data_IF_009012648159
#
_entry.id   IF_009012648159
#
_cell.length_a   1.000
_cell.length_b   1.000
_cell.length_c   1.000
_cell.angle_alpha   90.00
_cell.angle_beta   90.00
_cell.angle_gamma   90.00
#
_symmetry.space_group_name_H-M   'P 1'
#
loop_
_entity.id
_entity.type
_entity.pdbx_description
1 polymer ?
#
# COMPACT_ATOMS: atom_id res chain seq x y z
N UNK A 1 -0.99 -19.07 -73.01
CA UNK A 1 -0.36 -19.28 -72.12
C UNK A 1 0.30 -17.59 -70.77
N UNK A 2 -0.33 -16.31 -71.52
CA UNK A 2 0.26 -15.38 -70.95
C UNK A 2 -1.00 -15.54 -69.60
N UNK A 3 -2.05 -15.49 -69.32
CA UNK A 3 -3.01 -15.10 -68.53
C UNK A 3 -2.14 -16.09 -66.98
N UNK A 4 -1.61 -17.18 -67.60
CA UNK A 4 -0.93 -17.64 -66.05
C UNK A 4 0.12 -17.31 -65.45
N UNK A 5 0.71 -16.54 -66.42
CA UNK A 5 1.77 -15.77 -65.87
C UNK A 5 1.77 -14.74 -64.89
N UNK A 6 0.14 -13.96 -65.15
CA UNK A 6 0.12 -12.83 -64.48
C UNK A 6 -0.30 -13.53 -63.12
N UNK A 7 -0.92 -14.23 -62.59
CA UNK A 7 -1.61 -14.90 -61.55
C UNK A 7 -0.44 -14.98 -60.51
N UNK A 8 0.39 -15.95 -61.21
CA UNK A 8 1.49 -16.23 -60.65
C UNK A 8 2.23 -15.23 -59.79
N UNK A 9 2.61 -13.92 -61.04
CA UNK A 9 3.48 -12.75 -60.04
C UNK A 9 2.39 -12.03 -59.27
N UNK A 10 0.74 -11.70 -58.98
CA UNK A 10 0.13 -11.77 -58.13
C UNK A 10 0.02 -12.03 -56.89
N UNK A 11 -0.02 -13.46 -56.62
CA UNK A 11 -0.05 -14.39 -55.89
C UNK A 11 1.77 -14.41 -54.99
N UNK A 12 2.59 -13.82 -55.70
CA UNK A 12 3.88 -14.23 -55.15
C UNK A 12 3.99 -12.53 -54.46
N UNK A 13 3.67 -11.34 -55.20
CA UNK A 13 3.22 -10.34 -54.33
C UNK A 13 2.53 -10.56 -53.27
N UNK A 14 1.38 -11.13 -52.78
CA UNK A 14 0.69 -11.23 -51.96
C UNK A 14 1.57 -12.08 -51.00
N UNK A 15 2.08 -12.69 -51.06
CA UNK A 15 3.18 -13.82 -50.55
C UNK A 15 4.22 -12.79 -49.65
N UNK A 16 4.49 -11.92 -50.38
CA UNK A 16 5.74 -10.77 -49.92
C UNK A 16 5.20 -10.08 -49.14
N UNK A 17 3.96 -9.63 -49.63
CA UNK A 17 3.17 -8.25 -48.54
C UNK A 17 2.74 -9.16 -47.41
N UNK A 18 2.31 -10.23 -46.94
CA UNK A 18 2.05 -10.82 -45.81
C UNK A 18 3.27 -11.11 -44.88
N UNK A 19 4.94 -11.25 -45.62
CA UNK A 19 6.13 -11.24 -44.66
C UNK A 19 6.39 -10.07 -44.66
N UNK A 20 6.24 -9.09 -45.12
CA UNK A 20 6.00 -7.93 -44.23
C UNK A 20 5.60 -6.85 -43.15
N UNK A 21 4.35 -7.92 -43.19
CA UNK A 21 3.76 -7.58 -41.69
C UNK A 21 4.42 -8.58 -40.63
N UNK A 22 5.34 -7.96 -40.31
CA UNK A 22 6.23 -8.52 -39.25
C UNK A 22 5.53 -8.02 -37.78
N UNK A 23 4.06 -8.54 -37.64
CA UNK A 23 3.41 -8.29 -36.41
C UNK A 23 4.57 -8.99 -34.92
N UNK A 24 5.38 -7.54 -34.70
CA UNK A 24 5.94 -7.94 -33.56
C UNK A 24 4.63 -8.06 -32.72
N UNK A 25 4.11 -9.07 -31.78
CA UNK A 25 3.63 -8.67 -30.75
C UNK A 25 4.09 -7.23 -30.15
N UNK A 26 3.50 -6.42 -30.06
CA UNK A 26 3.58 -5.55 -28.64
C UNK A 26 3.61 -6.59 -27.19
N UNK A 27 4.53 -6.90 -27.15
CA UNK A 27 4.65 -7.16 -25.86
C UNK A 27 4.15 -6.33 -24.76
N UNK A 28 2.88 -6.41 -24.41
CA UNK A 28 2.30 -5.60 -23.35
C UNK A 28 3.08 -5.82 -22.19
N UNK A 29 3.29 -4.34 -21.14
CA UNK A 29 3.94 -4.21 -19.68
C UNK A 29 3.20 -5.47 -19.16
N UNK A 30 4.20 -6.33 -18.34
CA UNK A 30 3.99 -7.24 -17.18
C UNK A 30 2.99 -6.13 -15.78
N UNK A 31 2.04 -6.49 -15.28
CA UNK A 31 1.41 -5.96 -14.33
C UNK A 31 1.59 -6.02 -13.18
N UNK A 32 2.16 -4.93 -12.13
CA UNK A 32 2.24 -6.16 -10.65
C UNK A 32 1.48 -5.18 -9.93
N UNK A 33 0.76 -5.48 -8.75
CA UNK A 33 -0.20 -4.46 -8.11
C UNK A 33 0.49 -4.93 -6.54
N UNK A 34 0.60 -3.56 -5.90
CA UNK A 34 0.91 -3.41 -4.74
C UNK A 34 -0.22 -2.76 -3.53
N UNK A 35 -0.86 -3.35 -3.04
CA UNK A 35 -1.90 -2.30 -2.15
C UNK A 35 -1.09 -2.11 -0.78
N UNK A 36 -1.46 -1.20 -0.10
CA UNK A 36 -1.46 -0.43 1.20
C UNK A 36 -3.11 -0.57 2.11
N UNK A 37 -3.07 -1.35 3.56
CA UNK A 37 -4.77 -0.81 3.69
C UNK A 37 -4.10 -0.66 5.46
N UNK A 38 -4.92 0.00 6.01
CA UNK A 38 -4.86 0.29 7.44
C UNK A 38 -6.30 -0.71 7.32
N UNK A 39 -5.90 -1.79 8.47
CA UNK A 39 -6.54 -2.86 8.65
C UNK A 39 -7.90 -2.81 9.96
N UNK A 40 -7.90 -1.18 10.98
CA UNK A 40 -8.82 -1.18 11.74
C UNK A 40 -8.42 -1.74 12.83
N UNK A 41 -7.34 -2.34 13.47
CA UNK A 41 -7.01 -3.01 14.88
C UNK A 41 -7.43 -4.16 14.93
N UNK A 42 -6.47 -5.13 13.51
CA UNK A 42 -6.48 -6.25 13.93
C UNK A 42 -5.50 -7.19 14.88
N UNK A 43 -6.66 -7.59 16.24
CA UNK A 43 -5.97 -7.92 17.33
C UNK A 43 -6.65 -9.59 17.26
N UNK A 44 -5.63 -10.71 17.88
CA UNK A 44 -6.60 -11.93 18.31
C UNK A 44 -7.09 -11.40 19.49
N UNK A 45 -7.73 -12.39 19.80
CA UNK A 45 -8.36 -12.55 21.39
C UNK A 45 -7.90 -13.03 22.48
N UNK A 46 -6.76 -13.24 22.45
CA UNK A 46 -5.76 -13.86 23.80
C UNK A 46 -5.48 -12.09 24.26
N UNK A 47 -5.22 -12.32 25.57
CA UNK A 47 -4.90 -10.90 26.43
C UNK A 47 -3.02 -11.38 26.40
N UNK A 48 -2.52 -10.33 26.08
CA UNK A 48 -1.03 -10.12 26.36
C UNK A 48 -0.51 -9.43 27.42
N UNK A 49 -0.29 -9.90 28.56
CA UNK A 49 -0.15 -9.01 29.33
C UNK A 49 1.08 -7.63 29.74
N UNK A 50 2.05 -7.86 28.47
CA UNK A 50 3.30 -6.80 28.34
C UNK A 50 2.66 -6.04 27.07
N UNK A 51 1.37 -5.72 26.57
CA UNK A 51 0.98 -5.19 25.65
C UNK A 51 -0.53 -4.45 26.18
N UNK A 52 -0.43 -3.49 25.42
CA UNK A 52 -2.55 -2.81 26.10
C UNK A 52 -3.18 -3.21 25.30
N UNK A 53 -3.76 -4.21 25.09
CA UNK A 53 -4.73 -4.95 24.23
C UNK A 53 -5.91 -5.50 24.81
N UNK A 54 -5.45 -5.58 26.05
CA UNK A 54 -6.86 -5.46 27.09
C UNK A 54 -8.32 -5.44 26.23
N UNK A 55 -8.46 -4.27 25.65
CA UNK A 55 -9.60 -3.80 25.44
C UNK A 55 -10.20 -4.97 24.06
N UNK A 56 -9.84 -5.74 23.25
CA UNK A 56 -9.46 -6.38 22.28
C UNK A 56 -10.11 -7.79 22.86
N UNK A 57 -10.18 -8.31 24.06
CA UNK A 57 -10.64 -9.65 24.55
C UNK A 57 -12.06 -9.64 24.23
N UNK A 58 -12.67 -11.00 24.28
CA UNK A 58 -13.87 -11.52 24.85
C UNK A 58 -14.35 -10.82 25.89
N UNK A 59 -13.69 -10.45 27.14
CA UNK A 59 -14.35 -9.61 28.38
C UNK A 59 -13.73 -8.81 28.26
N UNK A 60 -12.95 -7.72 27.61
CA UNK A 60 -12.85 -6.52 26.85
C UNK A 60 -13.85 -5.54 26.84
N UNK A 61 -13.68 -4.61 26.92
CA UNK A 61 -14.94 -3.14 26.42
C UNK A 61 -15.09 -3.42 25.00
N UNK A 62 -14.29 -3.72 24.50
CA UNK A 62 -14.76 -4.39 22.77
C UNK A 62 -15.80 -5.59 22.49
N UNK A 63 -15.37 -6.27 23.50
CA UNK A 63 -16.43 -7.84 23.34
C UNK A 63 -15.86 -8.34 22.08
N UNK A 64 -14.54 -8.82 21.63
CA UNK A 64 -13.70 -8.89 20.68
C UNK A 64 -13.69 -10.45 20.68
N UNK A 65 -14.68 -11.35 20.60
CA UNK A 65 -15.20 -12.67 20.74
C UNK A 65 -14.68 -13.64 19.37
N UNK A 66 -14.17 -14.93 18.98
CA UNK A 66 -13.69 -15.49 17.96
C UNK A 66 -14.51 -15.20 16.89
N UNK A 67 -15.87 -15.21 17.14
CA UNK A 67 -16.68 -14.83 15.99
C UNK A 67 -15.96 -13.26 15.30
N UNK A 68 -15.85 -12.49 16.20
CA UNK A 68 -15.92 -11.25 15.52
C UNK A 68 -14.54 -11.31 14.93
N UNK A 69 -13.67 -11.63 15.13
CA UNK A 69 -12.04 -11.98 14.84
C UNK A 69 -12.28 -12.85 13.97
N UNK A 70 -13.33 -13.55 13.25
CA UNK A 70 -13.38 -14.43 12.29
C UNK A 70 -14.13 -13.91 11.28
N UNK A 71 -14.97 -12.78 11.63
CA UNK A 71 -15.34 -11.81 10.39
C UNK A 71 -14.69 -10.93 9.91
N UNK A 72 -13.83 -10.49 11.44
CA UNK A 72 -12.87 -9.58 10.53
C UNK A 72 -11.72 -9.79 9.48
N UNK A 73 -11.50 -11.38 9.94
CA UNK A 73 -10.37 -11.87 8.61
C UNK A 73 -11.03 -12.24 7.44
N UNK A 74 -12.16 -12.64 7.16
CA UNK A 74 -12.87 -12.97 6.02
C UNK A 74 -13.56 -11.51 5.29
N UNK A 75 -13.67 -9.74 6.10
CA UNK A 75 -13.87 -9.19 5.81
C UNK A 75 -12.62 -8.42 5.07
N UNK A 76 -11.11 -8.43 5.79
CA UNK A 76 -10.25 -8.51 5.20
C UNK A 76 -9.74 -8.58 3.83
N UNK A 77 -9.53 -10.25 3.88
CA UNK A 77 -9.56 -11.22 2.96
C UNK A 77 -10.25 -10.70 1.82
N UNK A 78 -11.50 -10.54 1.95
CA UNK A 78 -12.59 -9.92 0.42
C UNK A 78 -11.78 -9.03 0.01
N UNK A 79 -11.76 -7.77 0.92
CA UNK A 79 -11.25 -6.04 0.42
C UNK A 79 -10.17 -6.30 -0.55
N UNK A 80 -8.72 -7.62 -0.39
CA UNK A 80 -7.49 -8.13 -0.64
C UNK A 80 -8.08 -8.24 -2.10
N UNK A 81 -8.79 -9.52 -2.12
CA UNK A 81 -9.14 -10.20 -3.27
C UNK A 81 -9.84 -9.28 -4.35
N UNK A 82 -10.33 -8.07 -4.11
CA UNK A 82 -11.05 -7.54 -4.70
C UNK A 82 -10.88 -6.19 -4.91
N UNK A 83 -9.65 -5.75 -4.54
CA UNK A 83 -8.52 -4.25 -4.42
C UNK A 83 -8.07 -4.76 -5.92
N UNK A 84 -7.26 -5.08 -6.73
CA UNK A 84 -6.39 -5.24 -7.83
C UNK A 84 -7.26 -5.45 -9.15
N UNK A 85 -8.92 -5.94 -9.17
CA UNK A 85 -9.71 -6.49 -10.70
C UNK A 85 -9.74 -7.63 -10.66
N UNK A 86 -9.47 -8.20 -11.27
CA UNK A 86 -9.32 -10.02 -12.10
C UNK A 86 -8.14 -10.71 -11.37
N UNK A 87 -7.05 -10.28 -10.83
CA UNK A 87 -6.57 -11.12 -10.18
C UNK A 87 -6.02 -10.34 -8.62
N UNK A 88 -5.31 -10.68 -7.80
CA UNK A 88 -5.13 -10.41 -6.53
C UNK A 88 -3.84 -9.68 -6.54
N UNK A 89 -3.51 -9.04 -5.30
CA UNK A 89 -2.54 -8.03 -5.70
C UNK A 89 -1.17 -9.03 -5.15
N UNK A 90 -0.27 -8.93 -5.63
CA UNK A 90 1.03 -9.97 -5.65
C UNK A 90 1.49 -9.61 -4.14
N UNK A 91 1.39 -8.30 -3.88
CA UNK A 91 2.23 -7.43 -3.04
C UNK A 91 0.99 -6.46 -1.97
N UNK A 92 1.04 -6.83 -0.54
CA UNK A 92 0.08 -5.88 0.85
C UNK A 92 0.92 -5.66 1.29
N UNK A 93 0.74 -4.60 2.12
CA UNK A 93 1.24 -3.84 3.03
C UNK A 93 -0.13 -3.40 3.61
N UNK A 94 0.48 -3.77 5.06
CA UNK A 94 -1.10 -3.53 6.01
C UNK A 94 -0.15 -2.39 7.72
N UNK A 95 -1.25 -2.29 7.63
CA UNK A 95 -0.59 -1.68 9.14
C UNK A 95 -2.16 -2.05 10.39
N UNK A 96 -1.90 -1.53 11.67
CA UNK A 96 -2.93 -1.75 12.49
C UNK A 96 -2.79 -3.74 12.68
N UNK A 97 -1.91 -3.86 12.71
CA UNK A 97 -1.96 -5.66 12.83
C UNK A 97 -1.24 -5.84 14.24
N UNK A 98 -1.76 -6.77 14.95
CA UNK A 98 -1.32 -6.81 15.62
C UNK A 98 0.04 -7.88 16.02
N UNK A 99 -0.17 -9.15 15.85
CA UNK A 99 1.53 -10.11 15.74
C UNK A 99 1.47 -10.89 14.83
N UNK A 100 2.06 -11.86 14.71
CA UNK A 100 2.47 -12.68 13.73
C UNK A 100 1.23 -13.79 13.71
N UNK A 101 0.86 -13.82 14.76
CA UNK A 101 -0.56 -14.88 14.88
C UNK A 101 -1.64 -14.38 13.43
N UNK A 102 -2.04 -13.22 14.11
CA UNK A 102 -3.54 -13.01 13.15
C UNK A 102 -3.11 -12.57 11.61
N UNK A 103 -1.82 -12.54 11.28
CA UNK A 103 -1.10 -12.68 9.64
C UNK A 103 -1.31 -14.42 9.45
N UNK A 104 -0.58 -15.00 10.07
CA UNK A 104 -0.75 -16.29 9.86
C UNK A 104 -2.32 -16.79 9.60
N UNK A 105 -3.19 -16.48 10.64
CA UNK A 105 -4.88 -16.66 10.71
C UNK A 105 -5.22 -16.14 9.59
N UNK A 106 -5.27 -14.85 8.97
CA UNK A 106 -5.63 -13.96 8.09
C UNK A 106 -5.10 -15.10 6.73
N UNK A 107 -3.72 -16.00 6.41
CA UNK A 107 -3.76 -16.59 5.31
C UNK A 107 -4.53 -17.99 5.61
N UNK A 108 -4.34 -18.42 6.72
CA UNK A 108 -4.75 -19.92 6.80
C UNK A 108 -6.21 -20.14 6.44
N UNK A 109 -6.84 -18.99 7.45
CA UNK A 109 -8.30 -19.19 7.74
C UNK A 109 -9.21 -18.76 6.46
N UNK A 110 -8.26 -17.93 5.64
CA UNK A 110 -9.68 -17.42 4.47
C UNK A 110 -9.57 -17.57 3.20
N UNK A 111 -9.89 -17.36 2.48
CA UNK A 111 -9.54 -17.89 1.10
C UNK A 111 -8.32 -17.23 0.05
N UNK A 112 -7.91 -16.33 1.03
CA UNK A 112 -6.10 -16.06 0.81
C UNK A 112 -4.96 -17.26 0.65
N UNK A 113 -5.42 -18.41 1.54
CA UNK A 113 -4.66 -19.70 1.48
C UNK A 113 -4.06 -20.43 -0.03
N UNK A 114 -4.98 -20.12 -1.02
CA UNK A 114 -5.03 -20.14 -2.18
C UNK A 114 -3.88 -19.09 -3.06
N UNK A 115 -3.15 -18.56 -2.51
CA UNK A 115 -2.45 -17.68 -2.96
C UNK A 115 -1.14 -18.07 -2.74
N UNK A 116 -0.71 -18.51 -1.94
CA UNK A 116 0.83 -18.60 -1.42
C UNK A 116 1.59 -17.09 -0.69
N UNK A 117 0.71 -16.45 -0.33
CA UNK A 117 2.09 -15.05 0.22
C UNK A 117 2.14 -16.06 1.27
N UNK A 118 3.83 -15.10 1.82
CA UNK A 118 4.16 -14.95 2.38
C UNK A 118 4.06 -13.79 3.66
N UNK A 119 5.10 -13.72 4.53
CA UNK A 119 4.80 -12.52 5.62
C UNK A 119 6.36 -12.44 5.95
N UNK A 120 6.60 -10.91 6.12
CA UNK A 120 7.68 -10.35 6.39
C UNK A 120 6.70 -9.52 7.92
N UNK A 121 7.31 -9.61 9.17
CA UNK A 121 6.52 -8.74 10.22
C UNK A 121 7.58 -8.98 11.35
N UNK A 122 7.35 -8.01 11.88
CA UNK A 122 8.28 -7.72 13.75
C UNK A 122 7.28 -6.86 14.55
N UNK A 123 7.50 -7.22 15.80
CA UNK A 123 6.47 -6.85 17.10
C UNK A 123 7.58 -5.55 16.74
N UNK A 124 6.79 -4.21 16.85
CA UNK A 124 7.31 -2.86 17.14
C UNK A 124 7.20 -2.67 18.59
N UNK A 125 8.20 -1.07 19.27
CA UNK A 125 7.95 -0.78 20.75
C UNK A 125 6.73 -0.08 21.01
N UNK A 126 5.23 -0.44 20.42
CA UNK A 126 4.29 0.41 20.25
C UNK A 126 3.42 -0.15 21.45
N UNK A 127 3.49 0.01 22.52
CA UNK A 127 2.47 -0.21 24.12
C UNK A 127 1.35 -0.74 23.56
N UNK A 128 0.71 -0.63 22.45
CA UNK A 128 -0.68 -1.57 22.25
C UNK A 128 -0.46 -2.52 21.23
N UNK A 129 1.08 -2.83 21.02
CA UNK A 129 1.27 -4.09 20.11
C UNK A 129 0.82 -3.71 18.66
N UNK A 130 0.81 -2.64 17.92
CA UNK A 130 0.63 -2.62 16.43
C UNK A 130 1.57 -2.40 15.57
N UNK A 131 1.41 -3.00 14.64
CA UNK A 131 2.40 -3.23 13.59
C UNK A 131 2.30 -2.84 12.56
N UNK A 132 3.13 -2.67 11.45
CA UNK A 132 3.20 -2.99 9.80
C UNK A 132 3.68 -4.24 9.39
N UNK A 133 3.11 -4.54 8.55
CA UNK A 133 3.40 -5.88 7.76
C UNK A 133 3.28 -5.68 6.17
N UNK A 134 4.23 -6.72 5.85
CA UNK A 134 4.41 -7.29 4.08
C UNK A 134 3.93 -8.67 4.21
N UNK A 135 3.17 -8.62 2.67
CA UNK A 135 2.73 -10.03 2.82
C UNK A 135 2.83 -9.91 0.80
N UNK A 136 3.82 -11.48 0.36
CA UNK A 136 4.31 -11.01 -1.00
C UNK A 136 3.98 -12.36 -1.29
N UNK A 137 3.47 -12.27 -2.60
CA UNK A 137 3.41 -13.73 -3.43
C UNK A 137 5.10 -14.16 -4.20
N UNK A 138 5.98 -15.20 -3.07
CA UNK A 138 7.02 -15.43 -3.45
C UNK A 138 7.40 -16.12 -5.21
N UNK A 139 6.74 -16.65 -6.17
CA UNK A 139 7.02 -16.40 -7.20
C UNK A 139 6.75 -14.94 -7.86
N UNK A 140 6.46 -13.81 -7.66
CA UNK A 140 6.68 -12.29 -8.12
C UNK A 140 7.39 -11.64 -7.54
N UNK A 141 7.94 -12.05 -6.02
CA UNK A 141 8.61 -11.31 -5.01
C UNK A 141 9.70 -12.23 -4.58
N UNK A 142 10.91 -12.00 -4.80
CA UNK A 142 12.08 -12.23 -4.32
C UNK A 142 12.45 -11.14 -3.14
N UNK A 143 12.45 -11.07 -1.27
CA UNK A 143 13.14 -10.39 -0.87
C UNK A 143 14.68 -10.40 -0.86
N UNK A 144 14.88 -9.14 -0.42
CA UNK A 144 16.84 -9.04 -0.30
C UNK A 144 16.61 -8.53 0.79
N UNK A 145 16.42 -7.93 1.27
CA UNK A 145 16.52 -7.34 2.46
C UNK A 145 15.08 -6.69 3.25
N UNK A 146 14.98 -6.60 4.50
CA UNK A 146 14.13 -5.72 5.37
C UNK A 146 14.99 -5.48 6.39
N UNK A 147 13.83 -4.30 6.65
CA UNK A 147 14.84 -3.33 8.15
C UNK A 147 13.47 -2.57 8.85
N UNK A 148 14.07 -2.29 10.34
CA UNK A 148 12.93 -1.40 10.83
C UNK A 148 13.58 -0.16 11.04
N UNK A 149 12.76 0.93 11.23
CA UNK A 149 13.67 1.81 11.57
C UNK A 149 12.33 2.66 12.63
N UNK A 150 13.30 2.75 14.10
CA UNK A 150 12.08 3.36 15.10
C UNK A 150 12.38 4.77 15.10
N UNK A 151 11.71 5.37 15.68
CA UNK A 151 11.87 6.65 16.19
C UNK A 151 12.19 6.88 17.18
N UNK A 152 12.94 7.78 17.48
CA UNK A 152 14.25 8.66 18.76
C UNK A 152 13.80 9.89 18.87
N UNK A 153 13.78 10.00 20.12
CA UNK A 153 14.07 11.64 20.47
C UNK A 153 15.51 12.17 20.28
N UNK A 154 15.29 14.07 20.66
CA UNK A 154 16.46 14.47 20.37
C UNK A 154 17.70 13.88 21.32
N UNK A 155 17.61 13.14 22.34
CA UNK A 155 18.48 12.68 23.11
C UNK A 155 19.21 11.21 22.73
N UNK A 156 18.19 10.60 21.36
CA UNK A 156 18.60 9.43 20.86
C UNK A 156 17.55 8.24 21.63
N UNK A 157 16.51 8.53 22.89
CA UNK A 157 16.34 7.47 23.73
C UNK A 157 14.75 6.59 22.61
N UNK A 158 14.77 5.84 22.89
CA UNK A 158 13.76 5.23 22.00
C UNK A 158 12.20 5.78 22.24
N UNK A 159 11.31 6.10 20.98
CA UNK A 159 10.08 6.20 21.63
C UNK A 159 9.01 5.14 21.14
N UNK A 160 8.39 4.79 22.18
CA UNK A 160 7.62 4.14 22.01
C UNK A 160 6.42 4.02 21.20
N UNK A 161 6.33 3.59 19.90
CA UNK A 161 5.60 3.98 19.07
C UNK A 161 6.16 3.08 17.57
N UNK A 162 5.51 3.10 16.63
CA UNK A 162 5.59 2.02 15.24
C UNK A 162 6.31 2.68 14.49
N UNK A 163 7.22 1.30 14.06
CA UNK A 163 8.59 1.81 13.56
C UNK A 163 8.31 1.52 11.64
N UNK A 164 9.12 2.32 11.19
CA UNK A 164 8.77 2.69 9.75
C UNK A 164 9.30 1.27 9.26
N UNK A 165 8.46 -0.33 8.48
CA UNK A 165 9.64 -0.88 8.00
C UNK A 165 9.82 -0.49 6.39
N UNK A 166 11.15 -1.05 6.11
CA UNK A 166 11.44 -1.29 4.84
C UNK A 166 11.92 -2.54 3.94
N UNK A 167 11.19 -2.74 2.92
CA UNK A 167 11.58 -4.30 2.24
C UNK A 167 12.42 -3.68 1.14
N UNK A 168 13.42 -4.59 0.52
CA UNK A 168 13.48 -4.68 -0.69
C UNK A 168 13.48 -5.61 -0.88
N UNK A 169 13.57 -5.95 -2.78
CA UNK A 169 13.54 -6.78 -3.50
C UNK A 169 13.43 -7.00 -4.95
N UNK A 170 13.55 -8.71 -5.71
CA UNK A 170 13.53 -8.51 -6.98
C UNK A 170 11.95 -9.11 -7.57
N UNK A 171 10.92 -7.57 -7.87
CA UNK A 171 9.96 -8.25 -9.11
C UNK A 171 10.04 -9.27 -10.28
N UNK A 172 9.76 -10.17 -10.24
CA UNK A 172 9.71 -11.19 -11.11
C UNK A 172 11.25 -11.49 -12.16
N UNK A 173 12.33 -11.16 -10.94
CA UNK A 173 13.56 -11.75 -11.44
C UNK A 173 14.10 -10.57 -12.59
N UNK A 174 13.12 -9.09 -12.61
CA UNK A 174 13.96 -8.17 -13.75
C UNK A 174 14.62 -7.33 -12.86
N UNK A 175 13.73 -6.24 -11.79
CA UNK A 175 14.60 -5.12 -11.06
C UNK A 175 14.15 -4.99 -9.75
N UNK A 176 15.07 -4.67 -8.90
CA UNK A 176 14.97 -4.27 -7.53
C UNK A 176 13.89 -2.84 -7.04
N UNK A 177 12.77 -3.68 -6.46
CA UNK A 177 11.97 -2.14 -5.86
C UNK A 177 12.26 -2.12 -4.38
N UNK A 178 12.45 -0.61 -4.06
CA UNK A 178 12.73 -0.73 -2.40
C UNK A 178 11.15 -0.41 -1.95
N UNK A 179 10.73 -0.40 -0.62
CA UNK A 179 9.30 0.00 -0.30
C UNK A 179 9.52 0.28 1.13
N UNK A 180 8.89 1.31 1.04
CA UNK A 180 8.68 1.95 2.69
C UNK A 180 7.33 2.00 3.51
N UNK A 181 7.07 0.84 4.35
CA UNK A 181 5.41 0.86 4.56
C UNK A 181 5.48 1.76 6.57
N UNK A 182 4.52 2.28 6.49
CA UNK A 182 4.33 3.78 7.22
C UNK A 182 2.96 3.37 7.82
N UNK A 183 2.76 3.53 9.19
CA UNK A 183 1.50 3.82 10.24
C UNK A 183 2.31 4.90 11.10
N UNK A 184 2.07 6.35 11.05
CA UNK A 184 2.55 7.72 11.77
C UNK A 184 1.57 7.49 12.78
N UNK A 185 2.31 8.40 13.87
CA UNK A 185 1.34 9.02 15.55
C UNK A 185 -0.42 9.38 14.68
N UNK A 186 -1.10 9.16 15.34
CA UNK A 186 -2.28 9.92 15.29
C UNK A 186 -2.53 11.07 15.30
N UNK A 187 -3.72 11.50 15.14
CA UNK A 187 -4.15 13.22 15.82
C UNK A 187 -5.02 12.87 16.93
N UNK A 188 -5.04 11.67 17.60
CA UNK A 188 -5.79 11.63 18.85
C UNK A 188 -5.75 12.23 20.09
N UNK A 189 -3.73 12.28 20.27
CA UNK A 189 -3.30 12.45 21.36
C UNK A 189 -3.41 14.64 21.11
N UNK A 190 -3.94 15.04 20.18
CA UNK A 190 -3.83 16.13 20.38
C UNK A 190 -3.23 16.38 18.97
N UNK A 191 -3.53 17.41 17.60
CA UNK A 191 -2.66 17.70 16.58
C UNK A 191 -1.45 18.78 16.80
N UNK A 192 -1.50 19.47 17.54
CA UNK A 192 0.38 20.32 18.09
C UNK A 192 0.87 19.05 18.55
N UNK A 193 0.71 17.97 19.63
CA UNK A 193 1.37 16.70 20.39
C UNK A 193 2.07 16.40 19.45
N UNK A 194 1.26 15.51 18.57
CA UNK A 194 1.42 14.68 17.61
C UNK A 194 1.63 14.88 16.37
N UNK A 195 1.96 16.10 15.74
CA UNK A 195 2.93 16.48 14.93
C UNK A 195 4.05 16.87 14.53
N UNK A 196 5.00 17.06 16.05
CA UNK A 196 6.12 16.88 16.46
C UNK A 196 6.84 15.11 15.81
N UNK A 197 5.66 14.34 16.15
CA UNK A 197 6.20 12.87 16.18
C UNK A 197 6.00 12.69 14.70
N UNK A 198 5.30 13.06 13.50
CA UNK A 198 4.69 12.52 12.59
C UNK A 198 6.26 13.53 11.98
N UNK A 199 6.41 15.03 12.16
CA UNK A 199 7.83 15.29 11.64
C UNK A 199 8.87 14.79 11.65
N UNK A 200 8.90 13.82 12.75
CA UNK A 200 10.01 13.06 13.15
C UNK A 200 10.20 11.94 12.07
N UNK A 201 8.88 11.45 12.00
CA UNK A 201 8.99 10.04 11.35
C UNK A 201 9.41 10.52 9.59
N UNK A 202 8.95 11.66 9.40
CA UNK A 202 8.94 12.16 7.80
C UNK A 202 10.30 12.11 7.64
N UNK A 203 10.95 13.27 8.85
CA UNK A 203 12.80 13.22 8.78
C UNK A 203 13.35 11.55 8.61
N UNK A 204 13.09 11.00 9.59
CA UNK A 204 13.79 9.92 9.89
C UNK A 204 13.65 8.89 8.25
N UNK A 205 12.21 8.83 7.65
CA UNK A 205 12.15 8.23 6.36
C UNK A 205 12.99 8.66 5.43
N UNK A 206 12.79 10.71 5.35
CA UNK A 206 13.52 11.17 4.20
C UNK A 206 15.20 10.80 4.17
N UNK A 207 15.89 10.66 5.92
CA UNK A 207 17.40 10.24 5.88
C UNK A 207 17.77 8.90 5.30
N UNK A 208 16.50 7.87 5.49
CA UNK A 208 16.69 6.73 4.36
C UNK A 208 16.88 6.55 3.04
N UNK A 209 15.60 7.95 2.93
CA UNK A 209 15.49 7.94 1.29
C UNK A 209 16.68 8.10 0.67
N UNK A 210 17.40 9.19 1.16
CA UNK A 210 18.71 9.85 0.91
C UNK A 210 20.35 9.19 0.85
N UNK A 211 19.46 7.77 1.77
CA UNK A 211 20.68 6.72 1.61
C UNK A 211 20.30 6.24 0.51
N UNK A 212 19.68 5.39 0.11
CA UNK A 212 19.51 4.33 -1.00
C UNK A 212 19.98 5.39 -2.20
N UNK A 213 19.62 7.06 -2.29
CA UNK A 213 20.14 7.82 -3.80
C UNK A 213 21.41 7.94 -3.42
N UNK A 214 21.89 7.73 -2.70
CA UNK A 214 23.48 8.01 -2.59
C UNK A 214 24.23 6.70 -2.84
N UNK A 215 23.57 5.69 -2.34
CA UNK A 215 24.32 3.98 -2.31
C UNK A 215 23.67 3.51 -3.78
N UNK A 216 22.60 3.45 -4.26
CA UNK A 216 21.57 3.20 -5.42
C UNK A 216 22.09 3.66 -6.78
N UNK A 217 22.24 3.37 -7.81
CA UNK A 217 22.01 4.05 -8.92
C UNK A 217 19.96 3.97 -9.39
N UNK A 218 19.98 5.14 -9.71
CA UNK A 218 18.34 5.15 -9.77
C UNK A 218 17.66 4.32 -9.08
N UNK A 219 17.02 4.13 -7.48
CA UNK A 219 16.52 3.28 -7.07
C UNK A 219 15.13 3.65 -7.07
N UNK A 220 14.48 2.35 -7.59
CA UNK A 220 13.16 2.06 -7.34
C UNK A 220 12.06 2.29 -6.59
N UNK A 221 11.66 3.54 -6.01
CA UNK A 221 11.33 3.58 -4.17
C UNK A 221 9.90 3.55 -4.47
N UNK A 222 9.13 2.97 -3.74
CA UNK A 222 7.53 3.22 -3.21
C UNK A 222 7.62 3.64 -1.78
N UNK A 223 6.45 4.38 -1.65
CA UNK A 223 6.30 4.97 -0.13
C UNK A 223 5.40 4.76 0.09
N UNK A 224 4.62 4.04 0.89
CA UNK A 224 3.01 3.88 1.09
C UNK A 224 2.77 3.93 2.76
N UNK A 225 1.63 4.42 3.21
CA UNK A 225 1.32 4.05 4.58
C UNK A 225 0.09 5.17 4.84
N UNK A 226 -0.39 4.52 5.95
CA UNK A 226 -1.17 5.70 6.96
C UNK A 226 -0.33 6.98 7.56
N UNK A 227 0.17 7.86 6.89
CA UNK A 227 0.84 8.95 7.27
C UNK A 227 -0.23 9.91 8.63
N UNK A 228 -1.59 9.64 8.61
CA UNK A 228 -2.35 10.50 9.41
C UNK A 228 -1.86 11.78 9.16
N UNK A 229 -1.74 12.69 8.00
CA UNK A 229 -1.44 14.01 7.75
C UNK A 229 -1.83 13.61 6.07
N UNK A 230 -2.28 14.84 5.42
CA UNK A 230 -2.60 15.55 4.36
C UNK A 230 -1.81 15.29 3.35
N UNK A 231 -1.92 15.28 1.97
CA UNK A 231 -0.56 15.48 0.81
C UNK A 231 0.05 16.60 1.16
N UNK A 232 -1.04 17.83 2.02
CA UNK A 232 -0.16 19.09 1.79
C UNK A 232 0.55 19.67 2.96
N UNK A 233 0.23 18.69 4.08
CA UNK A 233 1.06 19.11 5.14
C UNK A 233 2.53 18.76 5.31
N UNK A 234 2.95 19.66 6.47
CA UNK A 234 3.90 19.91 6.37
C UNK A 234 4.94 18.83 6.78
N UNK A 235 4.80 17.72 7.45
CA UNK A 235 5.57 16.36 7.35
C UNK A 235 5.80 15.84 6.09
N UNK A 236 4.42 16.02 5.56
CA UNK A 236 4.89 15.89 3.95
C UNK A 236 5.50 16.50 3.14
N UNK A 237 5.52 17.44 2.82
CA UNK A 237 6.01 18.50 2.00
C UNK A 237 7.23 19.20 2.25
N UNK A 238 7.83 19.82 3.73
CA UNK A 238 8.83 20.23 4.11
C UNK A 238 9.46 19.31 4.43
N UNK A 239 8.86 17.93 5.45
CA UNK A 239 10.11 17.37 6.09
C UNK A 239 11.01 16.15 5.34
N UNK A 240 9.83 15.24 4.52
CA UNK A 240 9.55 14.07 3.79
C UNK A 240 10.05 14.93 2.28
N UNK A 241 9.85 16.07 1.88
CA UNK A 241 10.23 16.69 0.39
C UNK A 241 9.13 15.96 -0.50
N UNK A 242 8.16 15.45 -0.26
CA UNK A 242 7.68 14.52 -1.23
C UNK A 242 6.68 15.69 -2.03
N UNK A 243 7.20 15.72 -3.44
CA UNK A 243 6.76 17.09 -4.49
C UNK A 243 5.01 16.69 -5.08
N UNK A 244 4.33 17.39 -5.33
CA UNK A 244 2.90 17.40 -5.39
C UNK A 244 3.12 17.75 -7.05
N UNK A 245 4.14 18.42 -7.35
CA UNK A 245 4.21 18.77 -8.86
C UNK A 245 4.33 17.79 -9.86
N UNK A 246 3.30 18.07 -11.05
CA UNK A 246 2.99 17.37 -11.89
C UNK A 246 3.89 17.38 -13.75
N UNK A 247 4.46 16.16 -14.30
CA UNK A 247 5.01 16.45 -15.30
C UNK A 247 6.42 16.55 -15.98
N UNK A 248 7.04 17.03 -14.92
CA UNK A 248 8.29 17.48 -15.17
C UNK A 248 9.12 16.87 -13.40
N UNK A 249 9.63 15.09 -13.58
CA UNK A 249 9.53 14.09 -13.17
C UNK A 249 10.98 14.75 -13.20
N UNK A 250 11.96 14.23 -11.64
CA UNK A 250 13.22 14.37 -11.71
C UNK A 250 13.60 13.23 -11.19
N UNK A 251 14.77 12.09 -11.41
CA UNK A 251 15.40 10.75 -10.86
C UNK A 251 15.23 10.77 -9.42
N UNK A 252 16.22 11.96 -8.65
CA UNK A 252 16.87 12.01 -7.65
C UNK A 252 15.34 12.70 -6.42
N UNK A 253 14.00 12.64 -7.10
CA UNK A 253 13.28 13.48 -6.22
C UNK A 253 11.98 12.03 -6.29
N UNK A 254 11.68 12.30 -4.75
CA UNK A 254 10.33 11.74 -4.14
C UNK A 254 9.17 12.61 -5.00
N UNK A 255 7.83 11.92 -5.38
CA UNK A 255 6.67 12.28 -5.91
C UNK A 255 5.39 11.98 -4.78
N UNK A 256 4.63 12.58 -4.75
CA UNK A 256 3.51 12.18 -3.83
C UNK A 256 1.66 11.59 -5.13
N UNK A 257 2.04 10.57 -5.31
CA UNK A 257 0.59 10.15 -6.40
C UNK A 257 -0.34 10.63 -5.59
N UNK A 258 -1.17 10.55 -4.46
CA UNK A 258 -2.34 10.79 -3.80
C UNK A 258 -2.79 12.04 -3.19
N UNK A 259 -1.57 13.14 -3.36
CA UNK A 259 -1.66 14.84 -3.74
C UNK A 259 -2.55 15.36 -5.11
N UNK A 260 -2.61 14.17 -6.23
CA UNK A 260 -3.84 14.59 -7.21
C UNK A 260 -4.91 13.24 -7.76
N UNK A 261 -5.11 12.78 -6.61
CA UNK A 261 -6.36 12.23 -7.12
C UNK A 261 -7.15 12.95 -7.23
N UNK A 262 -7.99 12.62 -8.11
CA UNK A 262 -9.29 13.79 -8.72
C UNK A 262 -10.40 13.84 -7.60
N UNK A 263 -11.05 14.70 -8.10
CA UNK A 263 -11.81 15.31 -7.00
C UNK A 263 -13.13 14.52 -6.15
N UNK A 264 -13.80 13.67 -7.29
CA UNK A 264 -14.56 12.79 -6.77
C UNK A 264 -13.92 11.40 -5.97
N UNK A 265 -12.29 11.29 -5.72
CA UNK A 265 -12.18 10.05 -4.27
C UNK A 265 -12.69 11.59 -3.08
N UNK A 266 -13.67 11.05 -2.41
CA UNK A 266 -13.51 12.06 -1.07
C UNK A 266 -12.79 12.06 -0.32
N UNK A 267 -12.32 10.66 0.29
CA UNK A 267 -10.74 10.27 0.96
C UNK A 267 -10.41 8.93 1.64
N UNK A 268 -9.57 8.67 2.25
CA UNK A 268 -9.23 7.44 2.53
C UNK A 268 -9.89 7.18 3.66
N UNK A 269 -10.03 8.43 4.54
CA UNK A 269 -10.76 7.82 6.10
C UNK A 269 -11.56 9.53 6.20
N UNK A 270 -12.65 9.30 7.03
CA UNK A 270 -13.80 10.15 7.25
C UNK A 270 -13.94 10.29 8.51
N UNK A 271 -13.83 11.69 8.91
CA UNK A 271 -13.97 11.90 10.98
C UNK A 271 -14.96 13.29 10.53
N UNK A 272 -16.04 12.71 10.95
CA UNK A 272 -16.97 13.65 10.39
C UNK A 272 -17.84 13.98 9.51
N UNK A 273 -18.01 15.34 9.39
CA UNK A 273 -18.61 15.53 7.95
C UNK A 273 -17.21 15.86 6.81
N UNK A 274 -15.89 15.39 7.31
CA UNK A 274 -14.66 16.02 6.49
C UNK A 274 -13.63 14.38 5.99
N UNK A 275 -13.43 14.65 4.75
CA UNK A 275 -12.81 13.01 4.53
C UNK A 275 -11.35 13.82 4.50
N UNK A 276 -10.29 12.59 4.87
CA UNK A 276 -9.11 12.82 4.66
C UNK A 276 -8.15 11.75 3.86
N UNK A 277 -7.10 12.16 3.27
CA UNK A 277 -5.45 11.02 2.36
C UNK A 277 -5.09 11.07 3.02
N UNK A 278 -5.35 10.28 4.33
CA UNK A 278 -3.98 9.62 5.36
C UNK A 278 -3.33 8.61 4.69
N UNK A 279 -4.37 7.71 4.19
CA UNK A 279 -3.45 6.81 3.12
C UNK A 279 -3.04 7.38 1.92
N UNK A 280 -1.42 7.25 1.99
CA UNK A 280 -1.04 7.65 0.75
C UNK A 280 -0.03 6.90 -0.06
N UNK A 281 0.73 7.06 -0.89
CA UNK A 281 1.30 6.48 -2.21
C UNK A 281 2.32 7.19 -2.89
N UNK A 282 3.36 7.49 -2.53
CA UNK A 282 4.23 8.23 -3.47
C UNK A 282 5.79 7.12 -3.79
N UNK A 283 6.35 7.85 -4.63
CA UNK A 283 6.91 7.28 -5.36
C UNK A 283 8.66 7.99 -5.77
N UNK A 284 9.34 7.32 -6.34
CA UNK A 284 10.53 7.86 -6.96
C UNK A 284 10.61 8.41 -8.10
N UNK A 285 10.98 9.28 -8.49
CA UNK A 285 11.11 9.99 -10.15
C UNK A 285 11.83 8.98 -11.18
N UNK A 286 12.39 7.99 -10.37
CA UNK A 286 13.48 6.80 -11.26
C UNK A 286 12.12 5.69 -12.02
N UNK A 287 11.12 5.71 -10.70
CA UNK A 287 9.98 4.87 -11.01
C UNK A 287 8.92 5.56 -12.16
N UNK A 288 8.70 6.94 -12.14
CA UNK A 288 7.80 7.84 -13.16
C UNK A 288 8.29 7.87 -14.43
N UNK A 289 10.31 8.15 -14.34
CA UNK A 289 10.48 8.69 -15.37
C UNK A 289 10.88 7.70 -16.45
N UNK A 290 10.65 6.13 -15.97
CA UNK A 290 11.16 5.04 -16.76
C UNK A 290 11.18 5.15 -18.13
N UNK A 291 12.84 4.49 -18.11
CA UNK A 291 13.38 4.24 -19.31
C UNK A 291 13.70 2.90 -19.64
N UNK A 292 13.18 2.00 -19.06
CA UNK A 292 13.90 0.24 -18.61
C UNK A 292 13.37 -0.07 -17.29
N UNK A 293 13.08 -1.82 -16.88
CA UNK A 293 13.08 -1.94 -16.03
C UNK A 293 11.42 -1.75 -15.31
N UNK A 294 11.12 -1.65 -14.19
CA UNK A 294 9.91 -0.94 -13.14
C UNK A 294 9.96 0.18 -13.51
N UNK A 295 8.75 0.38 -13.82
CA UNK A 295 8.02 2.13 -13.94
C UNK A 295 6.55 2.20 -13.63
N UNK A 296 6.01 3.27 -13.22
CA UNK A 296 4.36 2.99 -13.06
C UNK A 296 4.18 4.76 -13.48
N UNK A 297 2.75 4.98 -13.78
CA UNK A 297 2.18 6.24 -13.76
C UNK A 297 1.46 6.60 -12.74
N UNK A 298 1.17 7.68 -12.89
CA UNK A 298 0.67 8.30 -11.84
C UNK A 298 -1.03 8.47 -11.80
N UNK A 299 -2.08 7.80 -12.30
CA UNK A 299 -3.13 7.09 -12.71
C UNK A 299 -3.03 5.90 -12.36
N UNK A 300 -1.86 5.31 -12.17
CA UNK A 300 -1.50 3.98 -11.66
C UNK A 300 -1.92 3.68 -9.95
N UNK A 301 -1.73 4.58 -9.64
CA UNK A 301 -2.21 5.10 -8.01
C UNK A 301 -3.49 5.17 -7.85
N UNK A 302 -4.32 4.56 -6.92
CA UNK A 302 -5.86 5.22 -6.47
C UNK A 302 -6.50 4.40 -5.61
N UNK A 303 -7.32 5.05 -4.69
CA UNK A 303 -8.39 4.62 -3.48
C UNK A 303 -8.74 3.42 -4.14
N UNK A 304 -8.82 2.24 -3.47
CA UNK A 304 -10.35 1.23 -3.61
C UNK A 304 -10.92 1.78 -3.19
N UNK A 305 -12.04 2.01 -3.86
CA UNK A 305 -13.72 1.96 -3.65
C UNK A 305 -14.71 1.12 -4.05
N UNK A 306 -14.39 0.55 -3.45
CA UNK A 306 -15.16 -1.05 -3.71
C UNK A 306 -16.87 -0.59 -2.79
N UNK A 307 -17.97 -0.53 -3.60
CA UNK A 307 -19.35 -0.27 -2.92
C UNK A 307 -19.64 -0.91 -1.27
N UNK A 308 -19.42 -2.00 -1.95
CA UNK A 308 -19.56 -2.46 -0.36
C UNK A 308 -18.72 -2.18 0.77
N UNK A 309 -17.35 -1.17 1.00
CA UNK A 309 -17.06 -0.45 1.62
C UNK A 309 -17.93 0.69 2.69
N UNK A 310 -18.49 1.02 1.98
CA UNK A 310 -18.88 2.29 2.64
C UNK A 310 -20.84 1.85 3.08
N UNK A 311 -21.02 2.83 3.86
CA UNK A 311 -22.54 3.03 4.66
C UNK A 311 -22.89 4.16 4.19
N UNK A 312 -24.55 4.24 4.56
CA UNK A 312 -24.75 5.96 4.55
C UNK A 312 -24.70 6.68 6.04
N UNK A 313 -23.97 7.74 5.91
CA UNK A 313 -23.50 8.95 7.07
C UNK A 313 -24.54 9.39 7.67
N UNK A 314 -25.48 8.51 8.00
CA UNK A 314 -27.31 9.93 8.68
C UNK A 314 -26.51 10.75 9.53
N UNK A 315 -25.63 11.02 10.06
CA UNK A 315 -25.02 12.15 10.85
C UNK A 315 -24.44 13.36 10.05
N UNK A 316 -23.71 12.75 9.27
CA UNK A 316 -23.10 14.36 8.44
C UNK A 316 -23.11 14.22 6.87
N UNK A 317 -23.85 12.94 6.44
CA UNK A 317 -24.43 13.33 4.83
C UNK A 317 -23.43 12.19 4.19
N UNK A 318 -24.28 11.86 2.85
CA UNK A 318 -23.09 11.44 2.00
C UNK A 318 -22.70 9.98 2.75
N UNK A 319 -21.51 9.28 2.54
CA UNK A 319 -21.16 8.01 2.76
C UNK A 319 -20.28 8.16 3.68
N UNK A 320 -19.53 6.57 4.27
CA UNK A 320 -18.63 6.76 5.62
C UNK A 320 -18.45 5.15 5.29
N UNK A 321 -16.98 4.86 5.27
CA UNK A 321 -16.22 4.01 5.25
C UNK A 321 -17.22 2.89 6.50
N UNK A 322 -17.54 1.81 6.11
CA UNK A 322 -17.87 0.93 6.61
C UNK A 322 -17.02 0.32 8.04
N UNK A 323 -16.94 0.72 9.31
CA UNK A 323 -15.56 0.55 9.79
C UNK A 323 -16.00 -1.09 11.07
N UNK A 324 -15.36 -1.09 11.60
CA UNK A 324 -15.86 -2.10 12.59
C UNK A 324 -16.21 -1.84 13.89
N UNK A 325 -16.24 -1.05 14.38
CA UNK A 325 -16.66 -0.15 15.63
C UNK A 325 -17.25 1.35 15.36
N UNK A 326 -17.90 1.87 15.68
CA UNK A 326 -18.30 3.36 15.74
C UNK A 326 -18.53 3.05 17.63
N UNK A 327 -17.89 4.20 18.19
CA UNK A 327 -17.56 4.21 19.89
C UNK A 327 -17.41 2.45 20.01
N UNK A 328 -17.90 2.37 21.04
CA UNK A 328 -17.86 0.72 21.40
C UNK A 328 -18.71 -0.05 20.94
N UNK A 329 -19.39 0.27 19.67
CA UNK A 329 -20.80 -0.35 19.22
C UNK A 329 -20.31 -1.05 18.33
N UNK A 330 -20.20 -2.23 18.25
CA UNK A 330 -19.28 -3.55 17.03
C UNK A 330 -20.33 -3.22 15.85
N UNK A 331 -20.05 -3.19 14.47
CA UNK A 331 -21.15 -3.02 13.57
C UNK A 331 -20.43 -3.90 12.41
N UNK A 332 -19.51 -4.79 12.92
CA UNK A 332 -19.12 -5.60 12.09
C UNK A 332 -18.40 -5.43 10.31
N UNK A 333 -18.42 -4.46 9.93
CA UNK A 333 -17.43 -3.69 8.86
C UNK A 333 -15.81 -4.17 8.73
N UNK A 334 -15.99 -3.36 7.87
CA UNK A 334 -14.19 -3.70 7.75
C UNK A 334 -13.10 -2.60 7.61
N UNK A 335 -13.04 -1.61 7.66
CA UNK A 335 -12.39 -0.81 8.14
C UNK A 335 -12.81 0.72 8.24
N UNK A 336 -12.14 2.00 9.14
CA UNK A 336 -12.16 3.13 8.76
C UNK A 336 -11.81 3.87 8.14
N UNK A 337 -10.42 2.91 7.50
CA UNK A 337 -9.79 3.65 5.96
C UNK A 337 -10.44 2.75 5.07
N UNK A 338 -10.33 3.74 3.57
CA UNK A 338 -10.41 2.93 2.31
C UNK A 338 -8.69 2.08 2.05
N UNK A 339 -8.56 1.01 1.38
CA UNK A 339 -7.07 0.32 0.62
C UNK A 339 -6.49 1.46 -0.25
N UNK A 340 -5.48 1.65 -0.53
CA UNK A 340 -4.47 2.43 -1.79
C UNK A 340 -3.98 1.48 -2.46
N UNK A 341 -4.40 1.34 -3.55
CA UNK A 341 -3.27 0.59 -4.67
C UNK A 341 -2.71 1.12 -5.29
N UNK A 342 -1.23 0.74 -5.75
CA UNK A 342 -0.22 0.89 -6.70
C UNK A 342 -0.17 -0.01 -7.67
N UNK A 343 -0.50 0.21 -8.92
CA UNK A 343 0.25 -1.13 -10.30
C UNK A 343 1.71 -0.30 -10.73
N UNK A 344 2.03 -1.18 -10.71
CA UNK A 344 4.24 -1.26 -11.07
C UNK A 344 3.76 -1.86 -12.64
N UNK A 345 4.66 -1.38 -13.62
CA UNK A 345 4.41 -2.42 -15.20
C UNK A 345 6.29 -2.65 -14.98
N UNK A 346 6.38 -3.31 -15.85
CA UNK A 346 7.54 -3.97 -16.40
C UNK A 346 7.53 -4.07 -17.78
N UNK A 347 8.63 -3.60 -18.23
CA UNK A 347 8.92 -3.95 -19.98
C UNK A 347 10.40 -4.57 -19.77
N UNK A 348 10.05 -5.58 -20.75
CA UNK A 348 11.65 -6.73 -20.76
C UNK A 348 12.72 -5.57 -20.81
#
# INVERSE_FOLDING_TARGET
MKRRKKIKYFLLTLYCLCIYTGLYPQDLPEVYNIIFYNVENLFDVHDDPEISDDEFTPDGSRRWTVRRFNRKLTNLSKVILNSSGWEPPQMIALCETENRYVLDKLLSFTALRNLDYNIIHKDSPDDRGIDVAFLYNPGIFDPLEFRYFPLTDEEGELIATREIMYVSGIIDRSDTIHIFINHWPSRYSGLLKSRGLRMLAAKKLRSQIERLFTKNLNPKIVIMGDFNDQPDDISIIECLKASSDIGNYRANRIYNLSAGWPDNYQGTTKYRSQWYIFDQIMVSGNLLEGQSGLFTERESARIVDLPFLFEQDDRYGGVKPLRTYYGYTYQGGFSDHLPVILQLKSVP
#
